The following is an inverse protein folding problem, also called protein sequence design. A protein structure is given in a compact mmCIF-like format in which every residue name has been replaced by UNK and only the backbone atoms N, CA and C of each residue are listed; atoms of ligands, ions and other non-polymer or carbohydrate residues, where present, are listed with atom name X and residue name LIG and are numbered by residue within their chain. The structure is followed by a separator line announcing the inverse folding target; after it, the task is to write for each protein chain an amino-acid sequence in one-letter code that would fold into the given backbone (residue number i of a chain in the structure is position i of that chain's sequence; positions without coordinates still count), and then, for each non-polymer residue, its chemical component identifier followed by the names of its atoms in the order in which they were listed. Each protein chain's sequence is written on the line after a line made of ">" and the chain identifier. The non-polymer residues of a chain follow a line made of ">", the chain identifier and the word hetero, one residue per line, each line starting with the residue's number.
data_IF_455877840662
#
_entry.id   IF_455877840662
#
_cell.length_a   1.000
_cell.length_b   1.000
_cell.length_c   1.000
_cell.angle_alpha   90.00
_cell.angle_beta   90.00
_cell.angle_gamma   90.00
#
_symmetry.space_group_name_H-M   'P 1'
#
loop_
_entity.id
_entity.type
_entity.pdbx_description
1 polymer ?
#
# COMPACT_ATOMS: atom_id res chain seq x y z
N UNK A 1 -43.23 42.88 41.41
CA UNK A 1 -41.83 42.40 41.85
C UNK A 1 -41.14 42.05 41.26
N UNK A 2 -39.84 42.55 40.18
CA UNK A 2 -39.31 41.92 38.54
C UNK A 2 -37.81 41.00 39.16
N UNK A 3 -37.92 39.77 39.13
CA UNK A 3 -36.36 39.58 39.34
C UNK A 3 -35.77 39.67 37.98
N UNK A 4 -34.40 40.45 38.57
CA UNK A 4 -33.58 40.54 37.66
C UNK A 4 -32.08 39.39 37.85
N UNK A 5 -32.22 38.12 36.82
CA UNK A 5 -31.19 37.11 36.92
C UNK A 5 -30.13 37.73 36.37
N UNK A 6 -28.86 38.17 37.27
CA UNK A 6 -27.93 38.59 36.49
C UNK A 6 -26.96 37.60 36.10
N UNK A 7 -26.70 37.48 35.12
CA UNK A 7 -25.70 36.79 34.33
C UNK A 7 -24.22 36.75 34.92
N UNK A 8 -23.16 35.68 35.28
CA UNK A 8 -22.05 35.83 35.59
C UNK A 8 -21.20 35.77 34.90
N UNK A 9 -20.29 36.74 34.83
CA UNK A 9 -19.00 37.07 33.97
C UNK A 9 -18.39 35.68 33.30
N UNK A 10 -18.05 36.03 32.08
CA UNK A 10 -17.41 34.91 31.38
C UNK A 10 -16.01 34.89 31.64
N UNK A 11 -15.51 33.36 32.32
CA UNK A 11 -14.37 33.09 32.88
C UNK A 11 -13.29 33.01 31.51
N UNK A 12 -12.59 33.43 32.11
CA UNK A 12 -11.28 33.51 30.80
C UNK A 12 -10.72 31.52 30.79
N UNK A 13 -10.93 31.08 29.12
CA UNK A 13 -10.45 29.98 28.30
C UNK A 13 -8.87 30.45 28.56
N UNK A 14 -8.61 29.08 28.99
CA UNK A 14 -6.93 28.88 29.83
C UNK A 14 -6.10 28.95 27.83
N UNK A 15 -5.19 29.47 27.89
CA UNK A 15 -3.75 29.95 26.67
C UNK A 15 -3.12 28.92 26.37
N UNK A 16 -3.86 27.66 26.31
CA UNK A 16 -3.05 26.90 25.93
C UNK A 16 -3.26 25.99 24.48
N UNK A 17 -3.95 26.33 23.58
CA UNK A 17 -4.10 25.64 22.22
C UNK A 17 -3.39 26.86 21.31
N UNK A 18 -1.93 27.11 20.68
CA UNK A 18 -1.76 27.53 19.66
C UNK A 18 -0.93 26.54 19.73
N UNK A 19 -1.74 25.45 18.30
CA UNK A 19 -1.11 24.77 17.13
C UNK A 19 -1.97 25.41 16.02
N UNK A 20 -1.40 25.64 15.31
CA UNK A 20 -1.65 26.23 14.49
C UNK A 20 -2.55 26.17 13.20
N UNK A 21 -3.25 26.90 12.15
CA UNK A 21 -3.93 26.34 11.00
C UNK A 21 -5.30 26.77 10.46
N UNK A 22 -5.73 27.43 10.98
CA UNK A 22 -7.01 28.29 11.37
C UNK A 22 -7.40 29.44 11.39
N UNK A 23 -6.47 30.66 10.93
CA UNK A 23 -6.89 31.27 10.50
C UNK A 23 -6.51 31.57 8.94
N UNK A 24 -7.86 31.99 8.42
CA UNK A 24 -7.38 32.39 7.09
C UNK A 24 -6.91 33.58 7.18
N UNK A 25 -5.52 33.84 7.13
CA UNK A 25 -5.05 34.94 6.62
C UNK A 25 -5.90 36.34 6.17
N UNK A 26 -6.08 37.47 6.69
CA UNK A 26 -6.48 38.61 6.68
C UNK A 26 -6.12 39.24 7.70
N UNK A 27 -5.62 40.66 7.21
CA UNK A 27 -4.74 41.67 8.35
C UNK A 27 -5.61 42.37 9.71
N UNK A 28 -5.26 42.89 10.06
CA UNK A 28 -5.38 43.55 11.09
C UNK A 28 -6.01 44.97 10.60
N UNK A 29 -7.56 45.11 10.99
CA UNK A 29 -8.35 45.89 10.39
C UNK A 29 -9.75 45.10 10.21
N UNK A 30 -10.98 45.58 10.99
CA UNK A 30 -11.91 45.39 11.32
C UNK A 30 -12.25 43.58 11.70
N UNK A 31 -12.67 43.65 12.62
CA UNK A 31 -13.18 42.45 13.81
C UNK A 31 -14.81 42.61 13.18
N UNK A 32 -15.33 42.08 11.99
CA UNK A 32 -16.53 42.31 11.73
C UNK A 32 -16.89 40.88 12.28
N UNK A 33 -18.07 40.73 12.83
CA UNK A 33 -18.83 39.40 13.13
C UNK A 33 -19.75 38.82 11.80
N UNK A 34 -19.60 37.93 11.84
CA UNK A 34 -19.73 36.77 10.29
C UNK A 34 -20.62 35.72 10.95
N UNK A 35 -21.22 35.93 10.08
CA UNK A 35 -22.14 34.56 9.89
C UNK A 35 -21.95 33.07 9.62
N UNK A 36 -21.95 32.38 10.17
CA UNK A 36 -21.69 30.59 10.08
C UNK A 36 -23.25 30.29 9.64
N UNK A 37 -23.03 29.74 8.71
CA UNK A 37 -24.51 28.95 8.14
C UNK A 37 -24.20 26.72 8.35
N UNK A 38 -25.00 26.81 8.82
CA UNK A 38 -24.85 24.85 8.43
C UNK A 38 -25.85 24.64 7.31
N UNK A 39 -25.18 24.15 6.31
CA UNK A 39 -25.38 23.84 5.39
C UNK A 39 -26.70 22.65 5.65
N UNK A 40 -26.53 21.94 6.17
CA UNK A 40 -27.88 21.21 6.39
C UNK A 40 -29.05 21.06 7.13
N UNK A 41 -28.63 22.03 8.57
CA UNK A 41 -30.34 22.21 9.00
C UNK A 41 -30.33 23.74 9.21
N UNK A 42 -29.68 24.44 8.12
CA UNK A 42 -29.78 25.95 8.33
C UNK A 42 -29.74 26.86 9.39
N UNK A 43 -29.20 25.78 10.65
CA UNK A 43 -28.66 27.00 12.21
C UNK A 43 -27.77 27.81 11.62
N UNK A 44 -28.25 29.16 12.03
CA UNK A 44 -26.85 30.33 12.00
C UNK A 44 -26.26 30.47 13.02
N UNK A 45 -24.94 31.10 13.30
CA UNK A 45 -24.56 32.01 14.58
C UNK A 45 -23.79 32.74 13.57
N UNK A 46 -23.74 33.57 14.57
CA UNK A 46 -22.51 35.00 14.45
C UNK A 46 -21.08 34.88 15.27
N UNK A 47 -20.47 35.26 15.05
CA UNK A 47 -19.29 35.93 15.54
C UNK A 47 -18.17 35.83 14.94
N UNK A 48 -16.91 36.35 15.50
CA UNK A 48 -15.48 36.76 14.90
C UNK A 48 -15.06 35.26 14.53
N UNK A 49 -15.21 34.22 15.22
CA UNK A 49 -13.99 32.84 14.81
C UNK A 49 -15.64 32.18 14.49
N UNK A 50 -15.17 30.72 14.10
CA UNK A 50 -16.34 29.47 13.89
C UNK A 50 -16.31 28.96 14.60
N UNK A 51 -18.01 28.71 15.01
CA UNK A 51 -18.48 28.57 16.67
C UNK A 51 -17.67 26.38 17.39
N UNK A 52 -17.72 26.78 18.35
CA UNK A 52 -16.75 25.86 18.54
C UNK A 52 -17.83 23.89 18.27
N UNK A 53 -17.18 23.09 18.19
CA UNK A 53 -18.20 22.53 17.81
C UNK A 53 -18.66 21.94 16.17
N UNK A 54 -18.35 22.97 16.18
CA UNK A 54 -18.68 22.81 14.03
C UNK A 54 -17.24 22.35 13.06
N UNK A 55 -17.97 21.78 12.02
CA UNK A 55 -16.87 21.19 11.23
C UNK A 55 -16.81 21.61 9.70
N UNK A 56 -15.84 21.85 9.11
CA UNK A 56 -15.83 22.06 7.92
C UNK A 56 -15.22 20.97 7.11
N UNK A 57 -16.00 20.95 5.79
CA UNK A 57 -15.73 19.72 4.90
C UNK A 57 -14.92 20.68 3.57
N UNK A 58 -13.95 20.41 2.91
CA UNK A 58 -12.98 20.70 2.10
C UNK A 58 -12.48 19.40 1.58
N UNK A 59 -12.58 20.07 -0.40
CA UNK A 59 -12.08 18.80 -1.25
C UNK A 59 -10.67 19.17 -1.30
N UNK A 60 -9.66 18.50 -1.36
CA UNK A 60 -8.41 18.66 -2.30
C UNK A 60 -8.48 18.30 -3.53
N UNK A 61 -8.69 19.10 -4.33
CA UNK A 61 -8.51 19.06 -5.84
C UNK A 61 -6.99 18.45 -6.05
N UNK A 62 -6.33 17.76 -5.25
CA UNK A 62 -4.86 17.41 -5.81
C UNK A 62 -3.96 18.67 -6.26
N UNK A 63 -2.93 17.95 -6.20
CA UNK A 63 -1.60 18.88 -6.79
C UNK A 63 -1.43 20.25 -5.61
N UNK A 64 -0.49 21.57 -6.02
CA UNK A 64 -0.65 22.91 -5.67
C UNK A 64 -1.93 23.65 -5.27
N UNK A 65 -2.73 22.86 -5.65
CA UNK A 65 -4.07 23.94 -6.37
C UNK A 65 -4.66 24.10 -4.49
N UNK A 66 -5.52 25.07 -4.24
CA UNK A 66 -6.23 25.42 -2.99
C UNK A 66 -7.05 24.50 -2.98
N UNK A 67 -7.48 24.53 -1.39
CA UNK A 67 -8.61 23.43 -1.14
C UNK A 67 -10.31 24.01 -1.29
N UNK A 68 -11.28 23.51 -1.94
CA UNK A 68 -12.26 24.09 -2.43
C UNK A 68 -13.02 23.63 -1.14
N UNK A 69 -13.52 24.66 -0.65
CA UNK A 69 -14.46 24.38 0.64
C UNK A 69 -15.65 24.28 0.02
N UNK A 70 -16.80 22.94 0.69
CA UNK A 70 -18.11 22.71 0.25
C UNK A 70 -18.58 23.38 1.50
N UNK A 71 -18.44 23.27 2.58
CA UNK A 71 -19.78 23.73 3.96
C UNK A 71 -19.18 23.88 5.43
N UNK A 72 -20.20 24.24 6.02
CA UNK A 72 -19.99 24.45 7.50
C UNK A 72 -21.10 23.29 8.03
N UNK A 73 -21.08 22.89 8.75
CA UNK A 73 -21.60 21.85 9.46
C UNK A 73 -21.50 21.98 11.21
N UNK A 74 -22.84 22.16 11.64
CA UNK A 74 -23.01 22.37 13.10
C UNK A 74 -22.62 21.40 14.22
N UNK A 75 -22.68 19.84 13.42
CA UNK A 75 -22.77 19.03 14.62
C UNK A 75 -21.93 18.02 13.62
N UNK A 76 -21.36 16.76 14.31
CA UNK A 76 -20.86 15.39 13.55
C UNK A 76 -22.45 15.03 12.53
N UNK A 77 -23.75 14.95 13.05
CA UNK A 77 -24.68 14.55 13.00
C UNK A 77 -24.90 15.15 11.30
N UNK A 78 -24.89 16.00 11.03
CA UNK A 78 -25.12 17.84 10.23
C UNK A 78 -23.91 16.50 8.62
N UNK A 79 -22.60 16.93 9.40
CA UNK A 79 -21.88 16.46 8.66
C UNK A 79 -21.80 14.88 7.76
N UNK A 80 -21.98 14.44 8.47
CA UNK A 80 -22.10 12.60 7.99
C UNK A 80 -23.55 12.30 7.03
N UNK A 81 -24.29 13.36 7.25
CA UNK A 81 -25.55 13.62 6.21
C UNK A 81 -25.02 14.33 5.01
N UNK A 82 -24.05 15.08 5.11
CA UNK A 82 -24.08 16.22 4.13
C UNK A 82 -23.01 15.00 3.21
N UNK A 83 -21.95 14.13 3.64
CA UNK A 83 -21.51 12.87 3.20
C UNK A 83 -22.60 12.21 2.75
N UNK A 84 -23.13 11.84 2.89
CA UNK A 84 -24.70 10.75 2.31
C UNK A 84 -24.77 11.68 1.38
N UNK A 85 -25.63 12.95 1.52
CA UNK A 85 -25.98 13.50 0.29
C UNK A 85 -24.67 13.98 -0.86
N UNK A 86 -23.90 13.69 -0.22
CA UNK A 86 -22.10 14.23 -1.59
C UNK A 86 -22.68 12.78 -2.58
N UNK A 87 -22.41 11.35 -1.49
CA UNK A 87 -22.51 10.19 -2.23
C UNK A 87 -23.46 9.97 -2.96
N UNK A 88 -24.82 10.17 -2.65
CA UNK A 88 -26.36 10.50 -3.80
C UNK A 88 -25.53 11.59 -4.95
N UNK A 89 -25.59 12.39 -4.76
CA UNK A 89 -25.03 13.01 -5.69
C UNK A 89 -24.17 13.10 -6.51
N UNK A 90 -23.06 12.20 -6.18
CA UNK A 90 -21.93 11.72 -7.27
C UNK A 90 -22.76 10.26 -7.89
N UNK A 91 -23.10 9.59 -7.27
CA UNK A 91 -24.06 8.72 -8.09
C UNK A 91 -25.06 9.02 -9.13
N UNK A 92 -25.94 9.91 -8.65
CA UNK A 92 -26.24 10.24 -9.70
C UNK A 92 -26.10 11.11 -10.97
N UNK A 93 -25.09 11.54 -10.83
CA UNK A 93 -24.36 12.06 -11.72
C UNK A 93 -23.51 11.67 -12.59
N UNK A 94 -23.18 10.14 -11.93
CA UNK A 94 -22.54 8.86 -12.49
C UNK A 94 -23.39 8.41 -13.41
N UNK A 95 -24.73 8.12 -13.07
CA UNK A 95 -25.33 7.65 -13.58
C UNK A 95 -25.90 8.46 -14.94
N UNK A 96 -26.01 9.76 -14.80
CA UNK A 96 -26.64 10.65 -15.75
C UNK A 96 -25.47 10.81 -16.55
N UNK A 97 -23.81 10.71 -16.57
CA UNK A 97 -22.79 10.59 -17.84
C UNK A 97 -22.42 8.61 -18.09
N UNK A 98 -23.17 8.03 -17.61
CA UNK A 98 -23.08 7.15 -18.39
C UNK A 98 -21.71 6.11 -17.21
N UNK A 99 -21.26 6.59 -16.43
CA UNK A 99 -20.29 5.84 -16.01
C UNK A 99 -20.16 4.77 -15.02
N UNK A 100 -19.27 4.10 -15.36
CA UNK A 100 -19.54 2.15 -14.71
C UNK A 100 -19.89 2.48 -12.89
N UNK A 101 -20.58 1.73 -12.55
CA UNK A 101 -21.42 1.93 -11.52
C UNK A 101 -19.99 1.69 -10.17
N UNK A 102 -20.06 1.63 -8.95
CA UNK A 102 -18.84 0.96 -8.24
C UNK A 102 -18.86 -0.29 -8.60
N UNK A 103 -19.95 -1.29 -8.62
CA UNK A 103 -19.69 -2.62 -8.35
C UNK A 103 -19.22 -3.04 -9.93
N UNK A 104 -19.45 -2.43 -10.89
CA UNK A 104 -18.93 -2.65 -12.37
C UNK A 104 -17.56 -2.65 -12.38
N UNK A 105 -17.15 -1.50 -11.81
CA UNK A 105 -15.42 -0.89 -11.61
C UNK A 105 -14.94 -1.92 -10.84
N UNK A 106 -15.44 -2.56 -9.55
CA UNK A 106 -15.15 -3.44 -9.00
C UNK A 106 -14.46 -5.06 -9.48
N UNK A 107 -15.77 -4.75 -10.34
CA UNK A 107 -15.96 -6.22 -11.41
C UNK A 107 -14.95 -6.39 -12.37
N UNK A 108 -14.74 -5.34 -13.22
CA UNK A 108 -13.64 -5.00 -13.93
C UNK A 108 -12.45 -5.47 -13.67
N UNK A 109 -12.19 -4.59 -12.64
CA UNK A 109 -10.64 -4.79 -11.81
C UNK A 109 -10.39 -6.21 -11.44
N UNK A 110 -11.49 -6.96 -10.85
CA UNK A 110 -11.23 -8.25 -10.43
C UNK A 110 -10.80 -8.98 -11.58
N UNK A 111 -11.33 -8.81 -12.79
CA UNK A 111 -10.83 -9.76 -14.56
C UNK A 111 -10.08 -8.90 -15.10
N UNK A 112 -9.43 -7.54 -14.67
CA UNK A 112 -8.36 -7.53 -15.14
C UNK A 112 -7.04 -7.99 -14.28
N UNK A 113 -6.86 -8.11 -12.83
CA UNK A 113 -6.47 -8.79 -11.93
C UNK A 113 -6.15 -10.34 -12.12
N UNK A 114 -7.11 -11.10 -12.31
CA UNK A 114 -7.25 -12.25 -12.81
C UNK A 114 -6.50 -12.71 -13.97
N UNK A 115 -6.99 -11.87 -15.13
CA UNK A 115 -6.02 -11.65 -16.03
C UNK A 115 -4.34 -11.10 -16.18
N UNK A 116 -3.95 -10.66 -15.75
CA UNK A 116 -2.73 -10.35 -14.91
C UNK A 116 -2.23 -11.41 -14.64
N UNK A 117 -2.51 -12.40 -13.33
CA UNK A 117 -2.32 -13.60 -12.93
C UNK A 117 -1.91 -14.48 -13.84
N UNK A 118 -2.54 -14.60 -14.89
CA UNK A 118 -2.18 -15.70 -15.76
C UNK A 118 -0.88 -15.23 -16.76
N UNK A 119 -1.36 -13.93 -17.14
CA UNK A 119 0.52 -13.18 -17.62
C UNK A 119 1.24 -13.02 -17.39
N UNK A 120 1.64 -12.77 -15.92
CA UNK A 120 2.97 -13.48 -14.94
C UNK A 120 2.94 -14.50 -14.68
N UNK A 121 2.01 -15.81 -15.02
CA UNK A 121 2.35 -17.52 -14.45
C UNK A 121 2.76 -17.25 -16.38
N UNK A 122 2.50 -17.02 -16.86
CA UNK A 122 3.17 -17.37 -18.47
C UNK A 122 4.44 -16.11 -18.84
N UNK A 123 4.96 -16.16 -17.67
CA UNK A 123 6.57 -15.43 -17.75
C UNK A 123 6.98 -13.65 -17.60
N UNK A 124 5.39 -13.44 -18.40
CA UNK A 124 5.68 -11.69 -18.80
C UNK A 124 5.91 -10.74 -17.37
N UNK A 125 6.57 -10.13 -17.37
CA UNK A 125 6.60 -8.74 -16.06
C UNK A 125 5.47 -8.25 -16.09
N UNK A 126 5.27 -7.13 -14.52
CA UNK A 126 4.31 -7.05 -14.32
C UNK A 126 4.35 -5.51 -14.88
N UNK A 127 4.87 -4.84 -15.59
CA UNK A 127 5.07 -3.72 -16.55
C UNK A 127 4.72 -4.51 -18.04
N UNK A 128 4.84 -5.53 -18.26
CA UNK A 128 4.53 -6.17 -19.55
C UNK A 128 3.37 -6.46 -19.51
N UNK A 129 2.58 -7.03 -18.24
CA UNK A 129 1.49 -7.38 -18.27
C UNK A 129 0.74 -5.75 -18.37
N UNK A 130 0.93 -5.01 -17.38
CA UNK A 130 -0.08 -3.79 -17.16
C UNK A 130 0.31 -3.12 -18.65
N UNK A 131 0.83 -2.89 -19.57
CA UNK A 131 0.47 -2.25 -21.03
C UNK A 131 0.00 -2.92 -21.80
N UNK A 132 0.06 -4.48 -21.81
CA UNK A 132 -1.10 -5.30 -22.14
C UNK A 132 -2.63 -5.11 -22.22
N UNK A 133 -2.85 -4.53 -20.68
CA UNK A 133 -4.11 -4.43 -19.82
C UNK A 133 -4.37 -2.88 -19.75
N UNK A 134 -3.59 -1.97 -20.35
CA UNK A 134 -3.62 -0.89 -20.76
C UNK A 134 -4.08 -0.24 -19.15
N UNK A 135 -3.44 -0.64 -18.33
CA UNK A 135 -3.55 0.01 -16.88
C UNK A 135 -1.95 0.49 -16.68
N UNK A 136 -2.21 1.52 -15.93
CA UNK A 136 -1.01 1.81 -14.76
C UNK A 136 0.12 0.95 -14.36
N UNK A 137 0.92 1.01 -14.23
CA UNK A 137 2.24 -0.57 -13.60
C UNK A 137 1.98 -0.17 -12.00
N UNK A 138 1.77 0.90 -11.46
CA UNK A 138 1.64 1.52 -10.39
C UNK A 138 0.21 0.80 -9.97
N UNK A 139 -1.03 1.18 -10.41
CA UNK A 139 -2.53 0.90 -9.77
C UNK A 139 -2.26 -0.92 -10.34
N UNK A 140 -1.97 -1.24 -11.13
CA UNK A 140 -1.91 -2.64 -11.48
C UNK A 140 -0.97 -3.33 -9.77
N UNK A 141 0.21 -2.90 -9.27
CA UNK A 141 0.80 -2.95 -8.52
C UNK A 141 0.17 -3.48 -7.53
N UNK A 142 -0.85 -2.40 -6.78
CA UNK A 142 -1.65 -2.16 -6.05
C UNK A 142 -2.62 -3.00 -6.23
N UNK A 143 -3.16 -3.31 -7.17
CA UNK A 143 -4.69 -4.07 -6.90
C UNK A 143 -4.01 -5.31 -6.93
N UNK A 144 -2.82 -5.77 -7.42
CA UNK A 144 -2.36 -7.47 -7.25
C UNK A 144 -1.81 -7.46 -5.90
N UNK A 145 -1.40 -6.26 -5.18
CA UNK A 145 -0.73 -6.72 -3.58
C UNK A 145 -2.29 -6.97 -2.33
N UNK A 146 -3.32 -6.50 -3.17
CA UNK A 146 -4.59 -6.17 -2.16
C UNK A 146 -5.44 -7.65 -2.80
N UNK A 147 -5.15 -8.04 -3.68
CA UNK A 147 -5.47 -9.67 -4.07
C UNK A 147 -4.80 -10.64 -3.59
N UNK A 148 -3.24 -10.39 -2.56
CA UNK A 148 -2.48 -10.96 -2.10
C UNK A 148 -1.47 -11.76 -2.82
N UNK A 149 -1.68 -11.38 -4.04
CA UNK A 149 -0.32 -11.48 -4.51
C UNK A 149 0.82 -11.28 -4.85
N UNK A 150 1.88 -11.60 -3.94
CA UNK A 150 3.25 -11.36 -3.90
C UNK A 150 4.07 -11.28 -5.07
N UNK A 151 4.17 -9.92 -5.95
CA UNK A 151 5.48 -9.70 -6.91
C UNK A 151 6.27 -9.21 -6.33
N UNK A 152 7.54 -10.79 -6.25
CA UNK A 152 8.65 -10.76 -6.15
C UNK A 152 9.12 -9.56 -7.59
N UNK A 153 9.87 -8.69 -6.92
CA UNK A 153 10.67 -7.85 -7.92
C UNK A 153 11.73 -8.33 -8.48
N UNK A 154 11.73 -8.89 -9.86
CA UNK A 154 12.57 -8.83 -10.75
C UNK A 154 13.74 -10.21 -10.42
N UNK A 155 13.28 -11.57 -11.34
CA UNK A 155 13.87 -12.38 -12.01
C UNK A 155 14.30 -12.67 -13.35
N UNK A 156 15.03 -12.38 -14.10
CA UNK A 156 15.39 -12.13 -15.43
C UNK A 156 15.26 -13.73 -15.38
N UNK A 157 14.75 -14.64 -16.75
CA UNK A 157 14.81 -16.00 -16.27
C UNK A 157 16.26 -16.69 -17.39
N UNK A 158 17.18 -17.04 -16.60
CA UNK A 158 18.44 -17.97 -17.36
C UNK A 158 18.49 -19.05 -15.88
N UNK A 159 18.16 -19.34 -15.56
CA UNK A 159 18.51 -21.26 -15.50
C UNK A 159 17.43 -22.22 -15.26
N UNK A 160 17.55 -23.64 -15.82
CA UNK A 160 16.37 -24.75 -15.43
C UNK A 160 15.92 -24.71 -14.29
N UNK A 161 14.54 -24.33 -14.07
CA UNK A 161 14.08 -24.55 -12.41
C UNK A 161 13.55 -25.89 -12.37
N UNK A 162 13.71 -26.52 -11.47
CA UNK A 162 13.17 -27.58 -10.64
C UNK A 162 11.76 -27.21 -10.08
N UNK A 163 10.67 -28.10 -10.45
CA UNK A 163 9.30 -27.95 -10.63
C UNK A 163 8.93 -26.62 -9.34
N UNK A 164 7.97 -26.02 -10.31
CA UNK A 164 7.80 -25.25 -8.53
C UNK A 164 7.04 -25.98 -7.47
N UNK A 165 6.68 -25.45 -6.27
CA UNK A 165 6.52 -25.62 -5.18
C UNK A 165 7.68 -26.16 -4.16
N UNK A 166 8.83 -27.31 -4.40
CA UNK A 166 9.20 -27.40 -2.88
C UNK A 166 11.25 -26.77 -2.88
N UNK A 167 11.21 -26.04 -1.77
CA UNK A 167 11.79 -24.98 -1.38
C UNK A 167 13.04 -26.50 -1.54
N UNK A 168 13.95 -25.92 -2.55
CA UNK A 168 15.49 -26.42 -3.21
C UNK A 168 16.44 -26.67 -1.61
N UNK A 169 16.12 -26.17 -0.67
CA UNK A 169 17.30 -26.14 0.58
C UNK A 169 16.51 -27.61 1.29
N UNK A 170 15.19 -27.37 1.32
CA UNK A 170 14.30 -28.41 2.45
C UNK A 170 14.48 -30.15 1.43
N UNK A 171 14.85 -30.28 -0.35
CA UNK A 171 14.71 -30.84 -0.92
C UNK A 171 16.37 -31.60 -0.92
N UNK A 172 17.60 -30.96 -0.31
CA UNK A 172 18.52 -31.06 -0.10
C UNK A 172 19.14 -31.96 1.69
N UNK A 173 18.11 -31.27 1.99
CA UNK A 173 18.29 -32.17 3.68
C UNK A 173 17.23 -33.40 3.39
N UNK A 174 16.14 -33.53 2.88
CA UNK A 174 15.62 -34.81 2.75
C UNK A 174 16.95 -36.18 1.92
N UNK A 175 17.61 -35.48 0.68
CA UNK A 175 18.51 -36.40 0.15
C UNK A 175 19.80 -36.24 1.09
N UNK A 176 19.77 -36.30 2.15
CA UNK A 176 20.41 -35.99 3.40
C UNK A 176 20.41 -36.94 4.33
N UNK A 177 19.01 -36.59 5.02
CA UNK A 177 18.20 -37.80 5.62
C UNK A 177 18.01 -39.08 5.08
N UNK A 178 17.69 -39.06 3.71
CA UNK A 178 17.96 -40.19 2.70
C UNK A 178 18.92 -41.07 2.74
N UNK A 179 20.29 -40.54 3.65
CA UNK A 179 21.47 -41.04 3.15
C UNK A 179 22.13 -40.88 1.55
N UNK A 180 21.38 -40.37 0.71
CA UNK A 180 21.61 -40.39 -0.83
C UNK A 180 22.59 -39.67 -1.03
N UNK A 181 22.64 -38.32 -0.09
CA UNK A 181 24.50 -37.65 -0.09
C UNK A 181 24.68 -37.71 1.78
N UNK A 182 25.84 -36.95 1.84
CA UNK A 182 26.40 -36.79 2.80
C UNK A 182 26.20 -35.29 3.40
N UNK A 183 26.24 -35.09 4.71
CA UNK A 183 26.59 -33.50 5.25
C UNK A 183 26.69 -32.44 4.32
N UNK A 184 26.02 -31.60 3.92
CA UNK A 184 26.15 -30.65 3.16
C UNK A 184 26.26 -29.47 3.89
N UNK A 185 27.30 -29.22 2.98
CA UNK A 185 28.94 -27.78 4.12
C UNK A 185 28.44 -26.34 3.18
N UNK A 186 28.23 -25.39 4.36
CA UNK A 186 27.56 -24.07 3.27
C UNK A 186 28.80 -23.36 3.91
N UNK A 187 28.97 -22.79 2.49
CA UNK A 187 30.32 -20.91 2.95
C UNK A 187 29.63 -19.97 2.55
N UNK A 188 29.92 -18.96 2.95
CA UNK A 188 28.80 -17.65 3.07
C UNK A 188 29.72 -16.39 2.46
N UNK A 189 30.15 -16.04 1.58
CA UNK A 189 30.93 -14.64 1.36
C UNK A 189 29.53 -13.18 1.18
N UNK A 190 29.98 -12.49 1.76
CA UNK A 190 29.47 -10.91 2.00
C UNK A 190 30.11 -10.13 1.05
N UNK A 191 29.55 -9.16 -0.30
CA UNK A 191 30.64 -8.41 -0.53
C UNK A 191 29.31 -7.11 -1.19
N UNK A 192 30.13 -6.39 -1.59
CA UNK A 192 29.07 -5.06 -1.82
C UNK A 192 28.67 -3.86 -0.55
N UNK A 193 27.92 -2.57 -1.50
CA UNK A 193 27.91 -1.72 -0.25
C UNK A 193 26.74 -2.24 0.71
N UNK A 194 26.89 -1.32 2.19
CA UNK A 194 25.55 -1.68 3.22
C UNK A 194 24.59 -1.73 2.19
N UNK A 195 23.86 -0.21 1.94
CA UNK A 195 22.88 -0.38 0.95
C UNK A 195 22.61 -1.37 0.44
N UNK A 196 23.37 -2.05 -0.59
CA UNK A 196 23.65 -3.08 -1.55
C UNK A 196 24.64 -4.26 -1.50
N UNK A 197 24.29 -4.97 -0.75
CA UNK A 197 25.28 -6.00 -0.23
C UNK A 197 24.50 -7.53 -0.80
N UNK A 198 26.15 -8.03 -1.40
CA UNK A 198 25.34 -9.59 -2.65
C UNK A 198 26.12 -10.48 -1.82
N UNK A 199 25.09 -11.40 -1.61
CA UNK A 199 25.64 -12.72 -0.93
C UNK A 199 26.04 -13.75 -1.96
N UNK A 200 27.16 -14.80 -2.03
CA UNK A 200 28.13 -15.65 -2.67
C UNK A 200 27.81 -16.74 -1.56
N UNK A 201 26.62 -17.96 -1.24
CA UNK A 201 26.50 -19.07 -0.90
C UNK A 201 27.28 -20.13 -1.64
N UNK A 202 28.33 -20.56 -1.15
CA UNK A 202 28.90 -22.17 -1.96
C UNK A 202 28.30 -23.29 -0.97
N UNK A 203 27.74 -24.43 -1.82
CA UNK A 203 26.97 -25.65 -1.09
C UNK A 203 27.68 -26.44 -1.06
N UNK A 204 28.49 -27.51 -0.57
CA UNK A 204 29.34 -28.94 -0.86
C UNK A 204 28.57 -30.14 -0.27
N UNK A 205 28.27 -31.25 -0.98
CA UNK A 205 28.22 -32.54 -0.28
C UNK A 205 28.42 -33.24 -0.99
N UNK A 206 28.73 -34.47 -0.63
CA UNK A 206 29.53 -35.61 -1.03
C UNK A 206 28.56 -37.02 -1.58
N UNK A 207 28.25 -36.98 -2.64
CA UNK A 207 27.31 -38.19 -2.89
C UNK A 207 27.48 -39.22 -2.56
N UNK A 208 25.87 -40.49 -2.79
CA UNK A 208 26.58 -41.37 -2.30
C UNK A 208 26.50 -42.28 -3.69
N UNK A 209 28.32 -42.93 -3.39
CA UNK A 209 28.58 -43.71 -4.75
C UNK A 209 29.29 -42.78 -5.64
N UNK A 210 29.69 -42.06 -5.55
CA UNK A 210 30.72 -40.61 -6.10
C UNK A 210 31.70 -40.76 -5.61
N UNK A 211 32.64 -40.26 -6.06
CA UNK A 211 34.20 -40.32 -5.33
C UNK A 211 34.34 -38.78 -5.46
N UNK A 212 33.91 -38.08 -4.45
CA UNK A 212 34.61 -36.51 -3.96
C UNK A 212 33.06 -35.84 -3.94
N UNK A 213 33.59 -34.65 -3.32
CA UNK A 213 32.91 -33.78 -2.96
C UNK A 213 32.66 -32.49 -4.09
N UNK A 214 31.04 -32.50 -3.90
CA UNK A 214 30.09 -31.42 -5.41
C UNK A 214 29.98 -30.54 -4.72
N UNK A 215 30.60 -29.38 -4.69
CA UNK A 215 30.47 -28.16 -4.79
C UNK A 215 29.19 -27.41 -5.59
N UNK A 216 28.58 -26.52 -4.88
CA UNK A 216 27.97 -25.43 -6.33
C UNK A 216 28.28 -24.18 -5.74
N UNK A 217 27.40 -23.19 -6.45
CA UNK A 217 27.47 -21.76 -5.92
C UNK A 217 26.38 -20.86 -6.41
N UNK A 218 26.04 -20.11 -5.63
CA UNK A 218 24.48 -19.40 -6.06
C UNK A 218 25.17 -17.95 -4.82
N UNK A 219 24.07 -17.32 -5.92
CA UNK A 219 24.23 -15.48 -5.34
C UNK A 219 22.79 -15.24 -5.23
N UNK A 220 23.01 -14.11 -4.48
CA UNK A 220 21.87 -13.41 -4.16
C UNK A 220 21.34 -11.99 -3.22
N UNK A 221 20.45 -10.89 -3.33
CA UNK A 221 20.57 -9.91 -2.51
C UNK A 221 20.78 -10.43 -0.95
N UNK A 222 20.34 -11.43 -1.08
CA UNK A 222 19.93 -11.96 0.81
C UNK A 222 20.73 -13.50 0.81
N UNK A 223 21.15 -13.57 2.04
CA UNK A 223 21.51 -14.76 2.75
C UNK A 223 21.11 -16.10 1.86
N UNK A 224 19.39 -15.54 2.18
CA UNK A 224 18.40 -16.70 2.46
C UNK A 224 18.37 -16.91 0.39
N UNK A 225 18.13 -16.27 -0.60
CA UNK A 225 18.21 -16.24 -1.83
C UNK A 225 19.33 -16.64 -2.41
N UNK A 226 20.67 -16.54 -1.76
CA UNK A 226 22.09 -17.05 -1.96
C UNK A 226 22.05 -18.10 -2.23
N UNK A 227 21.12 -18.71 -0.50
CA UNK A 227 21.37 -19.91 -0.02
C UNK A 227 20.09 -21.05 -0.93
N UNK A 228 19.47 -20.44 -1.52
CA UNK A 228 17.93 -21.26 -1.86
C UNK A 228 19.03 -21.26 -3.42
N UNK A 229 19.53 -21.01 -4.50
CA UNK A 229 19.95 -20.33 -5.57
C UNK A 229 21.29 -21.75 -5.55
N UNK A 230 22.27 -21.65 -4.16
CA UNK A 230 23.19 -22.78 -4.15
C UNK A 230 22.70 -23.97 -4.11
N UNK A 231 21.29 -23.76 -3.43
CA UNK A 231 20.54 -25.85 -2.94
C UNK A 231 20.16 -25.87 -4.67
N UNK A 232 19.62 -25.43 -5.13
CA UNK A 232 19.06 -25.43 -7.03
C UNK A 232 20.61 -25.83 -7.83
N UNK A 233 21.90 -24.86 -7.84
CA UNK A 233 22.42 -25.16 -8.27
C UNK A 233 23.05 -26.66 -8.12
N UNK A 234 23.31 -26.92 -6.78
CA UNK A 234 23.70 -28.20 -6.80
C UNK A 234 23.02 -29.59 -6.66
N UNK A 235 21.94 -29.54 -6.78
CA UNK A 235 20.70 -30.57 -7.18
C UNK A 235 20.74 -30.83 -8.35
N UNK A 236 21.08 -29.65 -9.08
CA UNK A 236 21.21 -30.12 -10.50
C UNK A 236 21.98 -30.80 -10.61
N UNK A 237 23.56 -29.88 -10.17
CA UNK A 237 24.96 -30.99 -10.39
C UNK A 237 25.15 -32.03 -9.63
N UNK A 238 23.86 -32.88 -9.21
CA UNK A 238 24.01 -33.79 -8.65
C UNK A 238 23.04 -34.93 -9.28
N UNK A 239 22.10 -34.20 -9.88
CA UNK A 239 20.72 -34.74 -11.04
C UNK A 239 19.66 -35.10 -10.44
N UNK A 240 19.48 -35.02 -9.41
CA UNK A 240 18.53 -35.22 -8.45
C UNK A 240 17.66 -33.74 -8.96
N UNK A 241 15.99 -34.30 -10.11
CA UNK A 241 15.38 -33.16 -9.93
C UNK A 241 14.09 -33.48 -9.14
#
# INVERSE_FOLDING_TARGET
>A
MIRIDRQPPADEVPPSRRRGGLAAIRGAGQDNPRSFFCRVCHRCENGLWVPAGWYLLERAPGGRSRHIRLGLYCSVTCLVRAGEMLQEGAAEHAARLGLPDEEQVRRERNRVTETAQTLLAGGMTVRQAADSLNVPTFTLKTWLKEAGIHLEPGSVPAHAAVPAGRNPVSVLNEQTQRGRIGTVTWETVVAGPAHAPSFTVTATALPAGKTGPVPATGTGPSKAAARTAAATALLAALGIG
#
